data_IF_576840538281
#
_entry.id   IF_576840538281
#
_cell.length_a   1.000
_cell.length_b   1.000
_cell.length_c   1.000
_cell.angle_alpha   90.00
_cell.angle_beta   90.00
_cell.angle_gamma   90.00
#
_symmetry.space_group_name_H-M   'P 1'
#
loop_
_entity.id
_entity.type
_entity.pdbx_description
1 polymer ?
#
# COMPACT_ATOMS: atom_id res chain seq x y z
N UNK A 1 -15.28 -25.20 17.45
CA UNK A 1 -16.07 -23.79 17.58
C UNK A 1 -15.80 -23.26 16.31
N UNK A 2 -16.72 -22.85 15.00
CA UNK A 2 -16.61 -22.24 13.58
C UNK A 2 -16.45 -20.98 14.51
N UNK A 3 -15.10 -20.21 13.94
CA UNK A 3 -15.04 -18.84 14.44
C UNK A 3 -15.49 -18.31 13.24
N UNK A 4 -17.07 -17.33 13.80
CA UNK A 4 -17.61 -16.54 12.95
C UNK A 4 -17.10 -14.86 12.52
N UNK A 5 -17.06 -15.01 11.47
CA UNK A 5 -16.51 -13.52 10.87
C UNK A 5 -18.06 -12.61 11.20
N UNK A 6 -17.83 -11.39 11.02
CA UNK A 6 -18.75 -10.44 10.54
C UNK A 6 -19.29 -10.71 9.20
N UNK A 7 -20.72 -10.15 9.11
CA UNK A 7 -21.01 -10.43 7.48
C UNK A 7 -20.33 -9.64 6.33
N UNK A 8 -19.48 -8.43 6.57
CA UNK A 8 -19.05 -7.85 5.47
C UNK A 8 -17.37 -8.69 5.74
N UNK A 9 -16.85 -9.22 6.25
CA UNK A 9 -15.28 -10.23 6.25
C UNK A 9 -15.80 -11.34 5.54
N UNK A 10 -17.04 -12.25 5.72
CA UNK A 10 -17.37 -13.16 5.36
C UNK A 10 -17.64 -13.00 4.20
N UNK A 11 -18.52 -12.27 3.62
CA UNK A 11 -18.37 -11.77 2.09
C UNK A 11 -17.15 -11.64 1.38
N UNK A 12 -16.89 -10.95 1.70
CA UNK A 12 -15.47 -10.73 1.09
C UNK A 12 -14.04 -12.30 1.30
N UNK A 13 -14.16 -13.02 2.18
CA UNK A 13 -13.58 -14.03 1.95
C UNK A 13 -14.22 -15.07 1.40
N UNK A 14 -15.71 -15.08 0.87
CA UNK A 14 -16.30 -15.63 0.28
C UNK A 14 -16.35 -15.24 -1.63
N UNK A 15 -15.59 -13.97 -1.56
CA UNK A 15 -15.64 -13.87 -3.12
C UNK A 15 -14.22 -14.01 -3.04
N UNK A 16 -13.60 -13.71 -2.07
CA UNK A 16 -12.06 -13.82 -2.69
C UNK A 16 -11.51 -15.44 -2.99
N UNK A 17 -12.24 -16.42 -2.39
CA UNK A 17 -12.01 -17.92 -1.80
C UNK A 17 -12.15 -18.56 -3.56
N UNK A 18 -12.72 -17.77 -4.56
CA UNK A 18 -12.93 -17.78 -5.91
C UNK A 18 -12.03 -17.66 -6.75
N UNK A 19 -10.76 -17.00 -6.41
CA UNK A 19 -9.60 -16.72 -7.41
C UNK A 19 -8.64 -17.99 -7.13
N UNK A 20 -7.58 -18.00 -7.89
CA UNK A 20 -6.65 -18.89 -8.07
C UNK A 20 -5.67 -18.44 -6.67
N UNK A 21 -5.12 -19.51 -5.81
CA UNK A 21 -4.02 -18.95 -4.52
C UNK A 21 -3.25 -18.10 -5.55
N UNK A 22 -2.38 -17.60 -4.43
CA UNK A 22 -1.48 -16.16 -4.81
C UNK A 22 -0.49 -16.98 -5.60
N UNK A 23 0.38 -17.71 -4.79
CA UNK A 23 1.47 -18.69 -5.37
C UNK A 23 1.68 -19.14 -6.75
N UNK A 24 0.31 -19.06 -7.33
CA UNK A 24 0.18 -20.08 -8.64
C UNK A 24 -0.20 -18.48 -9.35
N UNK A 25 0.13 -17.65 -9.01
CA UNK A 25 0.53 -16.52 -10.02
C UNK A 25 1.91 -15.86 -10.33
N UNK A 26 1.79 -15.27 -11.70
CA UNK A 26 3.49 -14.95 -11.53
C UNK A 26 3.90 -13.67 -10.81
N UNK A 27 4.60 -13.03 -10.15
CA UNK A 27 4.80 -11.59 -9.60
C UNK A 27 4.46 -10.29 -10.19
N UNK A 28 4.74 -10.39 -11.21
CA UNK A 28 3.31 -8.92 -11.51
C UNK A 28 2.09 -9.32 -11.64
N UNK A 29 1.50 -10.49 -11.73
CA UNK A 29 0.04 -10.62 -11.62
C UNK A 29 -0.20 -10.69 -10.55
N UNK A 30 1.00 -11.38 -8.98
CA UNK A 30 0.37 -11.18 -8.02
C UNK A 30 0.61 -9.66 -7.46
N UNK A 31 1.44 -8.78 -8.03
CA UNK A 31 1.28 -7.49 -7.40
C UNK A 31 -0.15 -6.43 -7.94
N UNK A 32 -0.23 -6.74 -9.34
CA UNK A 32 -1.25 -5.88 -9.66
C UNK A 32 -2.40 -6.36 -9.22
N UNK A 33 -2.78 -7.22 -9.12
CA UNK A 33 -4.08 -8.13 -7.77
C UNK A 33 -4.23 -7.25 -6.86
N UNK A 34 -3.09 -7.23 -6.00
CA UNK A 34 -3.01 -6.10 -5.02
C UNK A 34 -3.43 -5.20 -4.84
N UNK A 35 -2.85 -4.57 -5.84
CA UNK A 35 -3.01 -2.81 -6.53
C UNK A 35 -4.65 -2.76 -6.78
N UNK A 36 -5.27 -3.24 -7.65
CA UNK A 36 -6.63 -3.34 -7.99
C UNK A 36 -7.38 -3.85 -6.61
N UNK A 37 -6.89 -4.21 -5.51
CA UNK A 37 -8.21 -4.43 -4.46
C UNK A 37 -7.98 -3.35 -3.85
N UNK A 38 -6.55 -2.50 -3.65
CA UNK A 38 -6.61 -1.94 -2.77
C UNK A 38 -6.63 -0.07 -3.09
N UNK A 39 -7.23 0.20 -4.67
CA UNK A 39 -7.69 1.09 -4.70
C UNK A 39 -8.54 1.77 -4.03
N UNK A 40 -8.18 3.28 -3.74
CA UNK A 40 -8.93 4.28 -2.70
C UNK A 40 -8.85 6.01 -3.03
N UNK A 41 -9.92 6.57 -2.66
CA UNK A 41 -10.16 7.88 -2.99
C UNK A 41 -8.64 8.54 -1.65
N UNK A 42 -7.97 8.96 -2.24
CA UNK A 42 -7.21 9.92 -0.90
C UNK A 42 -8.10 10.95 -0.03
N UNK A 43 -7.54 10.62 1.31
CA UNK A 43 -8.12 12.00 2.27
C UNK A 43 -8.29 13.31 1.41
N UNK A 44 -9.61 14.20 1.48
CA UNK A 44 -8.92 15.26 1.04
C UNK A 44 -8.47 16.33 1.90
N UNK A 45 -7.78 16.04 2.91
CA UNK A 45 -7.07 17.03 3.76
C UNK A 45 -5.79 16.57 4.02
N UNK A 46 -5.61 15.38 3.65
CA UNK A 46 -4.02 14.77 3.39
C UNK A 46 -3.27 15.52 2.34
N UNK A 47 -1.59 16.23 2.76
CA UNK A 47 -0.74 16.50 1.66
C UNK A 47 0.54 15.83 1.12
N UNK A 48 0.97 15.54 0.10
CA UNK A 48 1.74 14.09 -0.13
C UNK A 48 2.77 14.98 -0.58
N UNK A 49 4.05 14.50 0.20
CA UNK A 49 5.21 15.17 -0.59
C UNK A 49 6.16 14.40 -0.96
N UNK A 50 6.44 13.56 -2.20
CA UNK A 50 7.77 12.89 -2.37
C UNK A 50 9.16 13.64 -2.12
N UNK A 51 9.97 12.90 -1.18
CA UNK A 51 11.35 13.15 -0.36
C UNK A 51 12.31 12.13 -0.84
N UNK A 52 13.65 12.11 -1.44
CA UNK A 52 14.45 11.48 -1.04
C UNK A 52 14.93 11.30 -0.26
N UNK A 53 15.09 9.81 0.60
CA UNK A 53 15.89 9.93 1.95
C UNK A 53 17.28 9.52 1.62
N UNK A 54 18.39 10.31 1.75
CA UNK A 54 19.81 9.64 1.92
C UNK A 54 20.08 8.24 2.13
N UNK A 55 20.57 7.22 1.97
CA UNK A 55 21.09 6.22 2.68
C UNK A 55 22.35 5.67 2.10
N UNK A 56 23.47 5.95 2.58
CA UNK A 56 25.10 5.35 2.46
C UNK A 56 25.19 6.26 0.90
N UNK A 57 25.46 5.35 -0.07
CA UNK A 57 25.79 5.17 -1.53
C UNK A 57 24.43 5.54 -2.20
N UNK A 58 23.33 5.54 -1.73
CA UNK A 58 21.87 5.47 -2.38
C UNK A 58 20.78 6.41 -1.71
N UNK A 59 20.16 6.35 -2.67
CA UNK A 59 18.60 7.38 -2.02
C UNK A 59 17.74 6.19 -1.98
N UNK A 60 16.58 6.38 -1.07
CA UNK A 60 15.31 6.32 -0.83
C UNK A 60 14.44 6.38 -1.09
N UNK A 61 12.94 6.50 -1.79
CA UNK A 61 12.53 7.65 -2.56
C UNK A 61 11.23 7.27 -0.88
N UNK A 62 10.48 8.27 0.02
CA UNK A 62 9.72 7.97 0.72
C UNK A 62 8.70 9.03 0.73
N UNK A 63 6.78 9.26 1.68
CA UNK A 63 6.32 10.01 1.13
C UNK A 63 6.36 10.62 2.27
N UNK A 64 5.46 11.59 2.71
CA UNK A 64 5.39 12.15 3.80
C UNK A 64 4.01 12.53 3.40
N UNK A 65 3.08 12.30 4.52
CA UNK A 65 1.50 12.38 4.08
C UNK A 65 1.35 13.51 5.40
N UNK A 66 0.77 14.48 5.16
CA UNK A 66 0.77 15.54 6.11
C UNK A 66 -0.73 16.13 6.06
N UNK A 67 -0.88 16.03 7.14
CA UNK A 67 -2.31 16.71 6.92
C UNK A 67 -2.43 18.89 7.14
N UNK A 68 -3.38 19.09 6.41
CA UNK A 68 -3.21 20.34 6.21
C UNK A 68 -4.47 21.24 6.97
N UNK A 69 -4.06 22.01 8.11
CA UNK A 69 -2.98 23.22 8.05
C UNK A 69 -1.94 23.03 9.25
N UNK A 70 -1.70 21.39 9.72
CA UNK A 70 -0.40 21.73 10.95
C UNK A 70 0.46 22.78 10.63
N UNK A 71 0.16 23.98 11.17
CA UNK A 71 1.14 24.64 11.81
C UNK A 71 2.27 24.88 12.68
N UNK A 72 2.30 23.75 13.00
CA UNK A 72 3.39 23.17 14.72
C UNK A 72 4.23 21.99 14.24
N UNK A 73 5.04 21.88 15.05
CA UNK A 73 5.87 20.57 14.61
C UNK A 73 5.22 19.18 15.43
N UNK A 74 4.41 18.23 14.57
CA UNK A 74 3.99 17.36 15.19
C UNK A 74 4.56 15.99 14.74
N UNK A 75 4.40 15.14 15.63
CA UNK A 75 5.00 13.54 16.10
C UNK A 75 4.66 12.84 14.52
N UNK A 76 5.61 12.15 14.24
CA UNK A 76 5.90 11.55 12.78
C UNK A 76 6.17 10.28 13.34
N UNK A 77 5.34 9.62 12.58
CA UNK A 77 5.45 7.92 12.61
C UNK A 77 5.86 7.43 10.88
N UNK A 78 7.07 6.36 11.21
CA UNK A 78 7.64 5.69 10.04
C UNK A 78 6.78 5.07 9.71
N UNK A 79 6.07 4.68 8.48
CA UNK A 79 5.34 3.12 7.80
C UNK A 79 5.89 2.67 6.88
N UNK A 80 6.01 1.69 7.32
CA UNK A 80 6.50 0.49 6.09
C UNK A 80 5.72 -0.23 5.70
N UNK A 81 5.34 -0.48 4.50
CA UNK A 81 3.79 -1.62 4.16
C UNK A 81 4.03 -2.73 4.06
N UNK A 82 2.99 -3.16 4.14
CA UNK A 82 2.86 -5.07 3.89
C UNK A 82 3.26 -5.09 2.99
N UNK A 83 2.67 -6.68 2.82
CA UNK A 83 2.63 -7.62 1.14
C UNK A 83 3.74 -8.91 1.22
N UNK A 84 4.32 -9.22 2.38
CA UNK A 84 5.19 -10.07 2.28
C UNK A 84 6.61 -9.90 1.40
N UNK A 85 7.28 -8.46 1.33
CA UNK A 85 8.35 -7.70 1.02
C UNK A 85 8.37 -8.16 -1.08
N UNK A 86 7.25 -8.39 -1.37
CA UNK A 86 7.33 -9.10 -2.68
C UNK A 86 5.99 -7.90 -3.35
N UNK A 87 4.92 -7.79 -2.65
CA UNK A 87 4.23 -7.18 -3.35
C UNK A 87 3.75 -5.21 -2.25
N UNK A 88 2.82 -4.68 -3.10
CA UNK A 88 2.31 -3.39 -2.21
C UNK A 88 3.62 -2.49 -2.55
N UNK A 89 3.24 -1.57 -3.14
CA UNK A 89 4.03 -0.22 -3.45
C UNK A 89 2.81 1.25 -3.26
N UNK A 90 3.46 2.15 -3.23
CA UNK A 90 3.02 3.58 -3.23
C UNK A 90 2.18 3.80 -4.03
N UNK A 91 0.85 3.43 -4.09
CA UNK A 91 -0.26 3.64 -5.12
C UNK A 91 -0.95 5.62 -4.74
N UNK A 92 0.28 6.34 -5.90
CA UNK A 92 -0.52 7.89 -6.00
C UNK A 92 -0.28 8.67 -7.39
N UNK A 93 -0.74 9.30 -7.55
CA UNK A 93 -0.22 10.05 -8.53
C UNK A 93 1.10 10.67 -8.78
N UNK A 94 1.61 9.96 -9.55
CA UNK A 94 2.73 10.66 -10.20
C UNK A 94 4.30 9.76 -9.23
N UNK A 95 4.57 9.15 -9.11
CA UNK A 95 5.72 7.91 -8.64
C UNK A 95 5.61 6.86 -9.42
N UNK A 96 6.63 7.13 -10.19
CA UNK A 96 7.30 5.82 -11.11
C UNK A 96 6.93 3.89 -10.61
N UNK A 97 6.33 3.27 -11.35
CA UNK A 97 6.07 1.77 -10.82
C UNK A 97 7.54 1.40 -10.84
N UNK A 98 7.90 1.37 -9.94
CA UNK A 98 9.25 0.49 -9.51
C UNK A 98 9.40 -0.97 -10.17
N UNK A 99 9.85 -1.02 -11.54
CA UNK A 99 9.91 -2.03 -12.42
C UNK A 99 11.41 -2.46 -12.12
N UNK A 100 11.57 -3.51 -10.99
CA UNK A 100 12.38 -4.32 -11.08
C UNK A 100 12.55 -5.29 -12.02
N UNK A 101 13.15 -5.16 -12.91
CA UNK A 101 13.72 -6.42 -13.74
C UNK A 101 14.19 -7.75 -13.29
#
# INVERSE_FOLDING_TARGET
MSAALDPISQNFVNASSKEPPLHEKTYPEARELLEAQQQHEPGPDIKEYTIDVPFDTRTVPAVLFRSHPAKRHVPVILYTHGGGMIRGRLNHTGVPSITNN
#
